data_IF_552273045076
#
_entry.id   IF_552273045076
#
_cell.length_a   1.000
_cell.length_b   1.000
_cell.length_c   1.000
_cell.angle_alpha   90.00
_cell.angle_beta   90.00
_cell.angle_gamma   90.00
#
_symmetry.space_group_name_H-M   'P 1'
#
loop_
_entity.id
_entity.type
_entity.pdbx_description
1 polymer ?
#
# COMPACT_ATOMS: atom_id res chain seq x y z
N UNK A 1 -56.37 28.85 -12.40
CA UNK A 1 -55.74 27.70 -12.45
C UNK A 1 -54.51 27.54 -13.51
N UNK A 2 -53.83 26.25 -12.94
CA UNK A 2 -52.58 26.01 -13.72
C UNK A 2 -51.18 26.79 -13.86
N UNK A 3 -50.56 26.83 -13.11
CA UNK A 3 -49.25 26.12 -13.60
C UNK A 3 -47.62 25.93 -12.74
N UNK A 4 -47.49 25.02 -11.96
CA UNK A 4 -46.52 24.75 -11.33
C UNK A 4 -45.92 23.45 -11.62
N UNK A 5 -44.96 22.96 -12.07
CA UNK A 5 -45.02 21.72 -12.35
C UNK A 5 -43.78 21.90 -13.05
N UNK A 6 -42.72 22.04 -12.82
CA UNK A 6 -41.67 21.29 -13.86
C UNK A 6 -40.16 22.34 -13.12
N UNK A 7 -39.03 21.60 -12.33
CA UNK A 7 -37.70 22.06 -11.86
C UNK A 7 -37.63 20.88 -10.60
N UNK A 8 -37.57 19.94 -11.08
CA UNK A 8 -36.91 18.57 -9.99
C UNK A 8 -36.30 17.93 -10.65
N UNK A 9 -35.37 17.76 -11.64
CA UNK A 9 -34.50 16.87 -12.70
C UNK A 9 -33.25 16.86 -12.83
N UNK A 10 -32.61 18.02 -12.45
CA UNK A 10 -31.60 18.18 -13.11
C UNK A 10 -30.27 18.41 -11.62
N UNK A 11 -30.73 18.00 -10.46
CA UNK A 11 -29.37 18.15 -9.41
C UNK A 11 -28.61 16.12 -9.55
N UNK A 12 -29.30 15.21 -10.04
CA UNK A 12 -28.66 13.64 -9.75
C UNK A 12 -27.61 13.24 -10.58
N UNK A 13 -27.23 14.40 -11.90
CA UNK A 13 -26.54 13.47 -12.34
C UNK A 13 -25.07 14.02 -12.36
N UNK A 14 -24.73 14.90 -11.51
CA UNK A 14 -23.64 15.67 -10.61
C UNK A 14 -22.84 14.85 -9.93
N UNK A 15 -23.78 14.19 -9.04
CA UNK A 15 -22.83 13.63 -7.81
C UNK A 15 -22.53 12.08 -8.50
N UNK A 16 -22.89 11.54 -9.19
CA UNK A 16 -22.29 10.09 -9.78
C UNK A 16 -21.01 10.53 -10.76
N UNK A 17 -20.65 11.61 -11.24
CA UNK A 17 -19.91 11.78 -12.12
C UNK A 17 -18.32 11.87 -11.43
N UNK A 18 -18.37 12.19 -9.67
CA UNK A 18 -17.71 12.87 -9.22
C UNK A 18 -16.90 11.31 -8.56
N UNK A 19 -17.21 10.99 -7.82
CA UNK A 19 -17.19 9.42 -7.00
C UNK A 19 -16.47 8.30 -8.27
N UNK A 20 -16.92 8.47 -9.70
CA UNK A 20 -16.35 7.30 -10.71
C UNK A 20 -14.92 7.89 -11.21
N UNK A 21 -14.82 9.16 -10.81
CA UNK A 21 -13.46 9.59 -11.37
C UNK A 21 -12.19 9.56 -9.56
N UNK A 22 -13.03 9.80 -8.56
CA UNK A 22 -12.38 9.34 -7.56
C UNK A 22 -11.74 8.03 -7.41
N UNK A 23 -12.50 7.15 -7.39
CA UNK A 23 -12.38 5.78 -7.47
C UNK A 23 -11.36 4.85 -8.87
N UNK A 24 -11.42 6.20 -9.57
CA UNK A 24 -10.44 6.00 -10.78
C UNK A 24 -8.77 6.47 -10.05
N UNK A 25 -9.18 7.42 -9.36
CA UNK A 25 -7.67 7.95 -9.34
C UNK A 25 -6.69 7.31 -8.43
N UNK A 26 -7.76 6.63 -7.28
CA UNK A 26 -7.32 6.07 -6.31
C UNK A 26 -6.95 4.47 -6.37
N UNK A 27 -7.50 4.16 -7.82
CA UNK A 27 -7.23 3.00 -8.88
C UNK A 27 -5.79 3.07 -8.91
N UNK A 28 -5.18 4.16 -9.63
CA UNK A 28 -3.58 4.39 -9.78
C UNK A 28 -2.70 3.92 -9.09
N UNK A 29 -1.72 3.07 -9.46
CA UNK A 29 -0.38 3.62 -8.08
C UNK A 29 0.12 4.55 -8.32
N UNK A 30 0.94 4.89 -7.66
CA UNK A 30 1.68 5.96 -7.22
C UNK A 30 2.64 6.21 -8.55
N UNK A 31 3.33 7.28 -9.09
CA UNK A 31 4.26 7.68 -9.72
C UNK A 31 5.34 6.33 -9.63
N UNK A 32 5.75 5.71 -10.05
CA UNK A 32 7.30 4.73 -9.77
C UNK A 32 7.11 3.70 -9.34
N UNK A 33 5.76 3.28 -8.64
CA UNK A 33 5.29 2.13 -7.85
C UNK A 33 4.83 1.57 -9.34
N UNK A 34 4.96 -0.23 -9.06
CA UNK A 34 4.68 -0.96 -10.25
C UNK A 34 3.04 -0.94 -9.91
N UNK A 35 2.57 -1.42 -10.72
CA UNK A 35 0.94 -1.23 -11.33
C UNK A 35 0.23 -2.08 -9.79
N UNK A 36 0.83 -3.36 -9.77
CA UNK A 36 -0.34 -4.58 -8.50
C UNK A 36 0.28 -3.72 -7.11
N UNK A 37 0.90 -2.19 -6.68
CA UNK A 37 0.19 -1.77 -5.75
C UNK A 37 -0.83 -0.68 -5.85
N UNK A 38 -1.57 -0.75 -7.18
CA UNK A 38 -2.94 0.38 -7.25
C UNK A 38 -3.94 0.26 -6.17
N UNK A 39 -4.34 1.53 -6.06
CA UNK A 39 -5.24 1.76 -5.00
C UNK A 39 -5.03 0.84 -3.45
N UNK A 40 -3.73 0.64 -3.00
CA UNK A 40 -3.37 -0.02 -1.99
C UNK A 40 -3.76 0.41 -0.50
N UNK A 41 -3.96 1.94 -0.82
CA UNK A 41 -4.20 2.72 0.75
C UNK A 41 -5.86 2.26 1.07
N UNK A 42 -6.61 1.90 -0.01
CA UNK A 42 -7.76 1.02 -0.13
C UNK A 42 -8.29 -0.02 0.54
N UNK A 43 -6.72 -0.67 1.18
CA UNK A 43 -6.98 -2.26 1.53
C UNK A 43 -6.66 -2.02 2.84
N UNK A 44 -7.27 -3.53 3.43
CA UNK A 44 -6.87 -3.31 5.02
C UNK A 44 -6.17 -3.04 6.04
N UNK A 45 -6.14 -2.29 6.29
CA UNK A 45 -4.72 -1.73 7.44
C UNK A 45 -4.17 -3.50 8.31
N UNK A 46 -3.10 -3.50 8.28
CA UNK A 46 -2.75 -4.40 9.24
C UNK A 46 -2.49 -3.96 10.64
N UNK A 47 -2.29 -2.64 10.70
CA UNK A 47 -1.92 -2.04 12.41
C UNK A 47 -2.87 -0.64 12.16
N UNK A 48 -3.33 -1.20 13.77
CA UNK A 48 -4.56 0.00 14.36
C UNK A 48 -3.98 1.11 14.29
N UNK A 49 -3.03 1.20 14.71
CA UNK A 49 -2.51 2.75 14.78
C UNK A 49 -0.67 2.85 14.60
N UNK A 50 -0.27 3.78 13.54
CA UNK A 50 0.65 4.13 12.93
C UNK A 50 1.91 3.51 13.83
N UNK A 51 2.78 2.70 13.39
CA UNK A 51 3.65 1.85 13.90
C UNK A 51 4.89 3.28 14.35
N UNK A 52 5.23 3.26 15.15
CA UNK A 52 6.36 4.29 15.52
C UNK A 52 7.98 3.67 15.60
N UNK A 53 8.92 5.29 14.71
CA UNK A 53 10.12 4.81 14.58
C UNK A 53 10.55 3.69 15.67
N UNK A 54 11.89 3.12 14.66
CA UNK A 54 12.70 2.34 16.07
C UNK A 54 14.24 2.47 15.54
N UNK A 55 15.13 2.65 16.60
CA UNK A 55 16.31 3.17 16.07
C UNK A 55 17.32 1.46 15.05
N UNK A 56 17.02 0.67 15.78
CA UNK A 56 16.84 -0.89 14.74
C UNK A 56 16.11 -1.19 13.86
N UNK A 57 15.27 -0.28 13.26
CA UNK A 57 14.39 -0.27 11.85
C UNK A 57 14.99 -0.24 10.49
N UNK A 58 15.49 -1.72 9.80
CA UNK A 58 15.57 -1.02 8.13
C UNK A 58 15.00 -0.20 7.84
N UNK A 59 13.68 -0.05 7.84
CA UNK A 59 12.67 1.37 7.41
C UNK A 59 12.30 2.21 8.40
N UNK A 60 13.16 2.86 8.51
CA UNK A 60 13.30 3.92 9.81
C UNK A 60 11.86 5.06 9.27
N UNK A 61 10.99 5.57 10.19
CA UNK A 61 10.39 6.52 10.37
C UNK A 61 8.84 5.89 10.83
N UNK A 62 7.74 6.77 10.86
CA UNK A 62 6.18 5.84 11.05
C UNK A 62 5.64 5.40 9.72
N UNK A 63 5.59 4.25 10.05
CA UNK A 63 4.67 3.39 9.29
C UNK A 63 3.16 2.85 9.41
N UNK A 64 2.44 2.55 7.90
CA UNK A 64 1.38 2.09 8.32
C UNK A 64 1.72 0.84 6.97
N UNK A 65 1.02 -0.64 7.37
CA UNK A 65 1.30 -1.44 6.62
C UNK A 65 -0.19 -2.01 5.88
N UNK A 66 -0.68 -2.06 5.03
CA UNK A 66 -1.62 -2.51 4.22
C UNK A 66 -1.81 -4.06 3.54
N UNK A 67 -2.73 -4.82 3.09
CA UNK A 67 -2.55 -6.02 2.77
C UNK A 67 -3.89 -6.38 1.79
N UNK A 68 -3.41 -6.63 0.59
CA UNK A 68 -4.87 -6.91 -0.31
C UNK A 68 -5.52 -8.02 0.06
N UNK A 69 -4.75 -9.02 1.16
CA UNK A 69 -5.48 -10.27 1.36
C UNK A 69 -5.40 -10.64 3.45
N UNK A 70 -6.32 -11.10 3.82
CA UNK A 70 -5.87 -11.62 5.27
C UNK A 70 -5.02 -12.51 5.19
N UNK A 71 -4.17 -12.55 6.54
CA UNK A 71 -3.54 -14.06 6.77
C UNK A 71 -4.42 -14.76 7.34
N UNK A 72 -4.31 -16.33 7.20
CA UNK A 72 -4.96 -17.21 7.83
C UNK A 72 -3.70 -17.99 8.85
N UNK A 73 -3.88 -18.60 9.93
CA UNK A 73 -2.99 -18.69 10.93
C UNK A 73 -1.67 -18.15 10.81
N UNK A 74 -1.50 -17.06 10.83
CA UNK A 74 0.17 -15.91 10.26
C UNK A 74 0.57 -16.59 8.74
N UNK A 75 -0.12 -17.11 7.91
CA UNK A 75 0.18 -17.09 6.60
C UNK A 75 -0.59 -16.28 5.84
N UNK A 76 -0.14 -15.83 4.52
CA UNK A 76 -0.58 -15.20 3.43
C UNK A 76 -0.80 -15.98 2.79
N UNK A 77 -1.81 -16.06 1.40
CA UNK A 77 -1.88 -16.93 0.69
C UNK A 77 -1.71 -16.04 -0.67
N UNK A 78 -0.88 -17.53 -1.52
CA UNK A 78 -0.62 -16.90 -3.19
C UNK A 78 -1.00 -15.16 -3.36
N UNK A 79 -0.60 -14.79 -4.23
CA UNK A 79 -1.18 -13.41 -4.58
C UNK A 79 -1.85 -12.42 -3.84
N UNK A 80 -1.26 -12.69 -2.25
CA UNK A 80 -1.04 -11.88 -1.89
C UNK A 80 -0.41 -9.95 -1.79
N UNK A 81 -0.35 -9.19 -1.82
CA UNK A 81 0.48 -7.96 -1.99
C UNK A 81 0.57 -7.60 -0.39
N UNK A 82 1.06 -6.77 0.28
CA UNK A 82 1.72 -6.12 1.06
C UNK A 82 2.95 -4.83 0.87
N UNK A 83 2.02 -3.88 1.66
CA UNK A 83 2.90 -2.58 1.51
C UNK A 83 2.72 -2.00 3.00
N UNK A 84 3.72 -1.24 2.61
CA UNK A 84 4.30 -0.55 4.05
C UNK A 84 4.50 0.79 3.92
N UNK A 85 3.89 1.95 3.96
CA UNK A 85 4.37 3.32 3.77
C UNK A 85 5.10 3.39 5.39
N UNK A 86 5.87 4.60 5.08
CA UNK A 86 7.06 4.86 5.73
C UNK A 86 7.34 6.66 5.20
N UNK A 87 7.09 7.70 6.66
CA UNK A 87 7.32 8.55 6.38
C UNK A 87 8.14 8.73 7.32
N UNK A 88 9.47 9.05 6.86
CA UNK A 88 10.23 9.57 7.83
C UNK A 88 10.59 10.89 8.68
N UNK A 89 11.31 10.81 9.92
CA UNK A 89 11.16 11.55 10.83
C UNK A 89 11.33 13.26 10.20
N UNK A 90 10.52 14.33 10.27
CA UNK A 90 10.59 15.42 9.75
C UNK A 90 9.53 15.36 8.33
N UNK A 91 9.64 14.45 7.40
CA UNK A 91 9.13 14.10 6.49
C UNK A 91 7.42 14.41 6.93
N UNK A 92 6.49 14.82 5.73
CA UNK A 92 5.35 15.47 5.70
C UNK A 92 4.48 14.38 4.83
N UNK A 93 5.33 13.67 3.97
CA UNK A 93 4.95 12.91 3.52
C UNK A 93 5.22 11.39 3.11
N UNK A 94 4.78 10.30 2.71
CA UNK A 94 5.72 9.43 2.27
C UNK A 94 6.54 8.91 1.91
N UNK A 95 7.60 9.23 1.81
CA UNK A 95 9.28 9.16 1.22
C UNK A 95 9.44 8.04 1.21
N UNK A 96 9.25 6.99 1.46
CA UNK A 96 9.47 5.48 1.10
C UNK A 96 8.82 4.21 0.94
N UNK A 97 8.33 3.20 0.77
CA UNK A 97 7.40 2.53 0.09
C UNK A 97 7.99 1.01 0.17
N UNK A 98 7.92 0.13 0.57
CA UNK A 98 8.45 -1.08 0.90
C UNK A 98 7.21 -2.11 0.71
N UNK A 99 7.35 -3.18 -0.50
CA UNK A 99 6.17 -4.54 -0.63
C UNK A 99 7.10 -5.23 -1.14
N UNK A 100 5.69 -5.99 -0.40
CA UNK A 100 6.04 -7.47 -0.69
C UNK A 100 4.96 -8.40 -1.26
N UNK A 101 5.20 -9.13 -2.40
CA UNK A 101 4.47 -10.19 -2.76
C UNK A 101 4.40 -11.60 -2.80
N UNK A 102 3.90 -12.36 -2.60
CA UNK A 102 3.74 -13.82 -2.83
C UNK A 102 3.07 -14.34 -4.08
N UNK A 103 4.32 -14.45 -4.78
CA UNK A 103 4.12 -15.24 -6.41
C UNK A 103 3.70 -16.68 -6.25
N UNK A 104 3.27 -17.47 -7.21
CA UNK A 104 2.91 -18.58 -7.13
C UNK A 104 4.18 -19.42 -7.69
N UNK A 105 4.45 -20.57 -7.39
CA UNK A 105 5.42 -21.35 -7.67
C UNK A 105 7.30 -20.70 -7.80
N UNK A 106 7.13 -19.82 -6.84
CA UNK A 106 8.46 -18.58 -6.79
C UNK A 106 9.15 -19.84 -5.87
N UNK A 107 10.17 -20.21 -5.87
CA UNK A 107 10.75 -20.89 -4.28
C UNK A 107 11.70 -19.92 -3.72
N UNK A 108 12.26 -18.80 -4.65
CA UNK A 108 13.38 -17.88 -3.79
C UNK A 108 12.61 -17.44 -2.96
N UNK A 109 13.22 -17.08 -1.51
CA UNK A 109 12.69 -16.32 -0.53
C UNK A 109 10.87 -16.61 -0.31
N UNK A 110 10.67 -18.11 -0.26
CA UNK A 110 9.57 -18.82 0.04
C UNK A 110 8.18 -18.15 -0.64
N UNK A 111 8.64 -17.75 -1.71
CA UNK A 111 7.54 -17.54 -2.91
C UNK A 111 7.15 -15.64 -2.36
N UNK A 112 7.93 -14.91 -1.63
CA UNK A 112 7.98 -13.74 -1.49
C UNK A 112 9.06 -12.77 -2.75
N UNK A 113 8.44 -11.55 -3.65
CA UNK A 113 9.27 -10.86 -3.92
C UNK A 113 9.00 -9.52 -2.92
N UNK A 114 9.98 -8.92 -2.70
CA UNK A 114 10.71 -7.87 -1.91
C UNK A 114 11.25 -6.70 -2.37
N UNK A 115 10.36 -5.64 -2.81
CA UNK A 115 11.13 -4.49 -2.83
C UNK A 115 11.10 -3.02 -2.56
N UNK A 116 11.73 -2.20 -2.11
CA UNK A 116 11.83 -0.69 -1.52
C UNK A 116 12.17 -0.04 -2.33
N UNK A 117 10.89 0.75 -2.75
CA UNK A 117 11.26 2.46 -3.19
C UNK A 117 11.15 3.82 -2.82
N UNK A 118 11.75 4.74 -2.66
CA UNK A 118 12.40 6.01 -2.34
C UNK A 118 11.96 6.87 -3.04
N UNK A 119 11.57 7.94 -2.42
CA UNK A 119 11.09 9.50 -3.32
C UNK A 119 11.97 10.36 -2.39
N UNK A 120 12.39 11.55 -2.81
CA UNK A 120 12.67 12.79 -2.36
C UNK A 120 11.67 14.12 -2.00
N UNK A 121 10.80 13.73 -2.62
CA UNK A 121 9.73 14.73 -2.43
C UNK A 121 8.20 14.20 -3.03
N UNK A 122 6.88 14.93 -2.67
CA UNK A 122 5.72 14.72 -3.04
C UNK A 122 5.79 14.24 -4.79
N UNK A 123 6.19 15.09 -5.05
CA UNK A 123 6.12 15.37 -6.71
C UNK A 123 7.23 14.69 -7.82
N UNK A 124 8.07 13.77 -6.74
CA UNK A 124 9.01 12.92 -7.11
C UNK A 124 8.48 11.70 -7.21
N UNK A 125 8.84 10.68 -8.97
CA UNK A 125 8.28 9.64 -9.01
C UNK A 125 9.20 8.69 -7.86
N UNK A 126 8.93 7.41 -7.51
CA UNK A 126 9.20 6.58 -6.84
C UNK A 126 10.60 5.68 -7.40
N UNK A 127 12.08 6.09 -6.94
CA UNK A 127 12.70 4.65 -7.56
C UNK A 127 12.91 3.26 -6.58
N UNK A 128 13.93 2.39 -7.18
CA UNK A 128 14.18 1.31 -6.52
C UNK A 128 15.19 1.64 -5.55
N UNK A 129 15.17 1.36 -4.41
CA UNK A 129 15.90 1.50 -3.00
C UNK A 129 16.76 -0.14 -2.64
N UNK A 130 15.80 -0.81 -3.04
CA UNK A 130 16.32 -2.06 -2.46
C UNK A 130 15.54 -3.12 -3.22
N UNK A 131 15.96 -4.74 -3.30
CA UNK A 131 15.48 -5.62 -3.61
C UNK A 131 15.82 -7.18 -3.45
N UNK A 132 15.19 -8.06 -3.51
CA UNK A 132 15.34 -9.42 -3.66
C UNK A 132 16.24 -9.48 -1.85
N UNK A 133 17.78 -9.96 -1.93
CA UNK A 133 18.52 -10.80 -1.18
C UNK A 133 18.48 -9.51 0.10
N UNK A 134 18.55 -8.43 -0.18
CA UNK A 134 18.93 -7.30 0.78
C UNK A 134 17.59 -7.74 2.21
N UNK A 135 16.51 -7.25 1.37
CA UNK A 135 15.34 -7.21 1.98
C UNK A 135 15.22 -8.48 2.79
N UNK A 136 15.67 -9.70 2.28
CA UNK A 136 15.21 -11.33 2.62
C UNK A 136 15.89 -11.51 4.00
N UNK A 137 17.43 -10.77 3.75
CA UNK A 137 18.53 -10.97 4.91
C UNK A 137 17.39 -10.87 6.62
N UNK A 138 16.77 -9.42 6.47
CA UNK A 138 16.42 -9.03 7.75
C UNK A 138 14.68 -10.40 7.87
N UNK A 139 14.16 -10.36 6.72
CA UNK A 139 12.83 -10.72 6.68
C UNK A 139 12.27 -12.49 7.02
N UNK A 140 13.41 -13.13 6.78
CA UNK A 140 14.30 -14.23 7.14
C UNK A 140 13.61 -15.10 8.68
N UNK A 141 13.92 -13.76 9.67
CA UNK A 141 13.45 -14.40 11.32
C UNK A 141 12.17 -13.67 11.19
N UNK A 142 11.28 -13.28 10.50
CA UNK A 142 9.81 -13.12 10.57
C UNK A 142 9.08 -14.43 10.70
N UNK A 143 9.07 -14.76 10.96
CA UNK A 143 7.90 -16.28 11.79
C UNK A 143 6.38 -15.77 11.73
N UNK A 144 5.49 -16.07 10.84
CA UNK A 144 5.47 -17.94 10.31
C UNK A 144 5.98 -17.67 8.71
N UNK A 145 5.39 -16.85 8.47
CA UNK A 145 6.00 -16.05 6.92
C UNK A 145 6.03 -15.11 6.78
N UNK A 146 7.30 -14.53 7.16
CA UNK A 146 8.60 -13.94 6.48
C UNK A 146 7.98 -12.18 7.23
N UNK A 147 6.79 -11.92 7.51
CA UNK A 147 6.19 -10.94 7.37
C UNK A 147 6.14 -10.05 8.93
N UNK A 148 6.82 -8.96 8.74
CA UNK A 148 6.45 -8.72 10.29
C UNK A 148 5.48 -7.32 10.30
N UNK A 149 4.10 -8.04 10.76
CA UNK A 149 3.17 -7.35 11.03
C UNK A 149 2.87 -7.48 12.51
N UNK A 150 2.94 -6.13 13.12
CA UNK A 150 2.34 -6.78 14.37
C UNK A 150 0.90 -6.52 14.64
N UNK A 151 0.12 -7.00 15.24
CA UNK A 151 -1.22 -6.67 16.07
C UNK A 151 -1.39 -6.27 16.89
#
# INVERSE_FOLDING_TARGET
MRRVLALAALAASAVVGVTVAQAREEARALPGLPAWTAGYTAWPKVNRAPIPPRASDAHRGTKNVYASKRARRGVYPVGTVIVKEIRRPGDRYVGVVAAMRKLPGRRAHRGWEMIEWTRPSTRARFGVLARGAVCWSCHMAAKPDYVFTRR
#
